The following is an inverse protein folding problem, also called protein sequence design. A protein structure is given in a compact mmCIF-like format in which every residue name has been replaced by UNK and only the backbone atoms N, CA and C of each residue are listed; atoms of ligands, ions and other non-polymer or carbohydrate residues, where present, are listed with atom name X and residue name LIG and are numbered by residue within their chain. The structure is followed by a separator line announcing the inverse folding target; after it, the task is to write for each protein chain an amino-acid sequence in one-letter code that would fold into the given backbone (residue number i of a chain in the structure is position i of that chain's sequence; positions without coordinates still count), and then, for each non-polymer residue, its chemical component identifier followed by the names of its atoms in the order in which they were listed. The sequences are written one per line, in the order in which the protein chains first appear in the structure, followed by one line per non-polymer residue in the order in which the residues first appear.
data_IF_730520120636
#
_entry.id   IF_730520120636
#
_cell.length_a   1.000
_cell.length_b   1.000
_cell.length_c   1.000
_cell.angle_alpha   90.00
_cell.angle_beta   90.00
_cell.angle_gamma   90.00
#
_symmetry.space_group_name_H-M   'P 1'
#
loop_
_entity.id
_entity.type
_entity.pdbx_description
1 polymer ?
#
# COMPACT_ATOMS: atom_id res chain seq x y z
N UNK A 1 14.68 7.21 48.54
CA UNK A 1 15.97 7.22 47.43
C UNK A 1 15.23 6.19 45.82
N UNK A 2 15.07 6.84 45.23
CA UNK A 2 14.44 6.95 43.67
C UNK A 2 15.00 6.35 43.09
N UNK A 3 14.94 4.43 42.49
CA UNK A 3 16.04 3.76 41.76
C UNK A 3 15.69 3.77 40.03
N UNK A 4 14.71 4.90 39.67
CA UNK A 4 14.80 5.29 38.48
C UNK A 4 15.43 6.09 37.65
N UNK A 5 16.34 6.86 38.75
CA UNK A 5 17.46 7.83 37.90
C UNK A 5 18.44 7.56 37.42
N UNK A 6 18.79 6.42 37.58
CA UNK A 6 20.35 5.70 37.60
C UNK A 6 20.94 5.69 36.09
N UNK A 7 19.57 5.13 35.28
CA UNK A 7 19.44 4.77 33.70
C UNK A 7 19.95 5.81 32.45
N UNK A 8 20.08 6.97 33.37
CA UNK A 8 19.31 8.52 32.29
C UNK A 8 20.70 8.93 32.05
N UNK A 9 21.59 8.70 32.37
CA UNK A 9 22.75 9.57 32.59
C UNK A 9 24.01 8.06 31.72
N UNK A 10 24.84 8.85 30.76
CA UNK A 10 25.48 8.10 30.08
C UNK A 10 26.82 7.89 30.70
N UNK A 11 28.07 6.86 30.05
CA UNK A 11 29.40 6.84 31.40
C UNK A 11 30.03 8.37 31.07
N UNK A 12 29.33 9.31 29.90
CA UNK A 12 29.82 10.57 29.48
C UNK A 12 29.49 11.46 30.86
N UNK A 13 28.72 11.66 31.42
CA UNK A 13 27.54 12.35 32.36
C UNK A 13 26.62 13.22 31.39
N UNK A 14 26.42 12.86 29.93
CA UNK A 14 25.29 12.87 29.16
C UNK A 14 24.03 12.37 29.51
N UNK A 15 23.16 13.08 29.89
CA UNK A 15 21.64 12.85 29.89
C UNK A 15 20.80 12.19 28.57
N UNK A 16 21.16 10.80 28.79
CA UNK A 16 20.25 10.05 27.18
C UNK A 16 18.87 10.44 27.34
N UNK A 17 18.27 11.50 26.34
CA UNK A 17 17.17 12.06 26.26
C UNK A 17 16.38 10.57 26.00
N UNK A 18 16.76 9.77 24.80
CA UNK A 18 15.94 8.99 24.44
C UNK A 18 15.29 7.54 25.59
N UNK A 19 16.22 7.21 26.39
CA UNK A 19 16.08 6.77 27.49
C UNK A 19 14.81 7.21 28.38
N UNK A 20 15.25 8.28 28.43
CA UNK A 20 13.87 9.31 29.05
C UNK A 20 12.65 9.40 28.47
N UNK A 21 12.91 9.32 27.53
CA UNK A 21 11.09 9.25 26.27
C UNK A 21 10.83 7.73 26.41
N UNK A 22 11.79 6.70 26.26
CA UNK A 22 10.78 5.64 26.67
C UNK A 22 9.86 5.31 28.33
N UNK A 23 10.77 6.19 28.84
CA UNK A 23 10.11 5.80 29.98
C UNK A 23 8.60 6.90 30.33
N UNK A 24 8.24 7.42 29.65
CA UNK A 24 6.53 7.78 29.53
C UNK A 24 5.60 7.44 29.33
N UNK A 25 4.16 7.99 29.59
CA UNK A 25 3.32 7.08 29.20
C UNK A 25 2.72 7.44 27.60
N UNK A 26 2.41 6.48 27.01
CA UNK A 26 2.15 6.56 25.71
C UNK A 26 1.40 7.86 25.08
N UNK A 27 0.48 8.41 25.82
CA UNK A 27 -0.15 9.75 25.34
C UNK A 27 0.17 10.74 25.40
N UNK A 28 1.41 11.34 26.26
CA UNK A 28 2.77 12.05 26.34
C UNK A 28 3.89 12.23 25.60
N UNK A 29 3.87 10.41 24.74
CA UNK A 29 5.07 10.27 23.98
C UNK A 29 4.48 10.60 22.45
N UNK A 30 2.89 10.19 22.30
CA UNK A 30 2.19 10.68 21.28
C UNK A 30 2.31 12.13 20.65
N UNK A 31 1.70 12.53 21.68
CA UNK A 31 1.37 14.12 21.53
C UNK A 31 2.81 14.77 21.31
N UNK A 32 3.72 14.96 22.18
CA UNK A 32 5.27 14.99 22.03
C UNK A 32 6.01 14.40 20.14
N UNK A 33 5.46 13.21 19.79
CA UNK A 33 6.11 13.09 18.24
C UNK A 33 5.17 13.87 17.43
N UNK A 34 3.74 14.17 17.80
CA UNK A 34 3.07 15.19 16.51
C UNK A 34 3.39 16.47 16.74
N UNK A 35 4.02 17.12 17.68
CA UNK A 35 4.49 18.27 17.77
C UNK A 35 5.54 18.37 16.85
N UNK A 36 6.90 17.47 17.32
CA UNK A 36 8.10 17.87 16.95
C UNK A 36 8.28 16.87 15.61
N UNK A 37 7.32 16.16 14.92
CA UNK A 37 7.30 15.92 13.27
C UNK A 37 5.88 16.78 12.91
N UNK A 38 5.57 17.48 12.95
CA UNK A 38 4.54 17.86 12.56
C UNK A 38 4.98 18.91 11.08
N UNK A 39 6.13 18.45 10.81
CA UNK A 39 6.34 19.15 9.16
C UNK A 39 6.10 18.11 8.15
N UNK A 40 6.39 16.67 8.82
CA UNK A 40 6.82 15.60 7.86
C UNK A 40 5.37 14.89 7.99
N UNK A 41 4.31 15.32 9.08
CA UNK A 41 3.13 15.08 8.94
C UNK A 41 2.21 15.94 7.64
N UNK A 42 2.71 16.92 7.48
CA UNK A 42 2.06 18.16 6.62
C UNK A 42 2.60 17.59 5.44
N UNK A 43 3.57 17.42 5.07
CA UNK A 43 4.32 16.52 3.79
C UNK A 43 3.10 15.22 3.12
N UNK A 44 3.20 14.63 3.92
CA UNK A 44 2.17 13.16 4.08
C UNK A 44 0.25 13.59 3.57
N UNK A 45 0.24 14.30 4.15
CA UNK A 45 -1.36 15.20 4.59
C UNK A 45 -1.73 15.06 2.69
N UNK A 46 -1.59 15.77 2.11
CA UNK A 46 -1.77 15.79 0.47
C UNK A 46 -1.66 14.28 -0.06
N UNK A 47 -0.96 13.82 0.26
CA UNK A 47 -0.71 12.00 -0.46
C UNK A 47 -1.68 11.04 0.84
N UNK A 48 -2.01 11.47 2.13
CA UNK A 48 -3.21 10.70 2.11
C UNK A 48 -4.44 11.31 1.76
N UNK A 49 -4.89 12.15 1.94
CA UNK A 49 -6.06 13.19 1.34
C UNK A 49 -6.16 12.10 0.10
N UNK A 50 -5.50 12.12 -0.90
CA UNK A 50 -5.75 11.70 -2.22
C UNK A 50 -5.70 10.24 -2.15
N UNK A 51 -5.05 9.74 -1.70
CA UNK A 51 -5.38 7.87 -1.24
C UNK A 51 -6.90 8.17 -0.81
N UNK A 52 -7.16 8.75 0.30
CA UNK A 52 -8.59 8.94 0.94
C UNK A 52 -9.51 8.97 0.29
N UNK A 53 -9.40 9.76 -0.88
CA UNK A 53 -10.88 10.55 -1.58
C UNK A 53 -10.68 9.42 -2.84
N UNK A 54 -9.86 8.92 -3.35
CA UNK A 54 -9.77 8.77 -4.90
C UNK A 54 -9.71 6.82 -5.18
N UNK A 55 -8.63 6.27 -3.80
CA UNK A 55 -8.47 5.19 -3.60
C UNK A 55 -9.82 4.11 -2.65
N UNK A 56 -9.76 5.04 -1.37
CA UNK A 56 -10.74 4.63 -0.13
C UNK A 56 -12.11 4.47 -0.85
N UNK A 57 -12.28 5.89 -0.77
CA UNK A 57 -14.29 6.26 -1.08
C UNK A 57 -14.80 5.58 -2.03
N UNK A 58 -14.24 5.38 -3.01
CA UNK A 58 -14.48 4.58 -4.44
C UNK A 58 -14.79 3.30 -3.81
N UNK A 59 -14.29 2.48 -3.22
CA UNK A 59 -14.07 1.12 -2.63
C UNK A 59 -15.89 1.24 -1.62
N UNK A 60 -16.44 2.11 -1.32
CA UNK A 60 -17.43 1.73 -0.60
C UNK A 60 -18.67 1.25 -1.50
N UNK A 61 -18.33 1.55 -3.02
CA UNK A 61 -18.91 1.06 -4.25
C UNK A 61 -19.19 -1.01 -3.78
N UNK A 62 -18.30 -0.99 -3.40
CA UNK A 62 -17.80 -2.94 -2.93
C UNK A 62 -19.66 -3.30 -3.09
N UNK A 63 -19.93 -2.69 -1.96
CA UNK A 63 -21.22 -3.19 -1.73
C UNK A 63 -22.53 -3.71 -2.32
N UNK A 64 -22.16 -2.50 -3.82
CA UNK A 64 -23.24 -3.29 -5.17
C UNK A 64 -23.40 -4.23 -5.50
N UNK A 65 -22.14 -5.29 -5.20
CA UNK A 65 -21.87 -6.62 -5.33
C UNK A 65 -22.91 -7.59 -4.62
N UNK A 66 -23.59 -7.08 -3.02
CA UNK A 66 -24.31 -7.62 -2.72
C UNK A 66 -26.00 -7.09 -2.90
N UNK A 67 -26.38 -6.65 -3.43
CA UNK A 67 -27.53 -5.25 -3.45
C UNK A 67 -27.74 -5.61 -5.32
N UNK A 68 -28.96 -5.40 -5.30
CA UNK A 68 -29.89 -5.68 -6.30
C UNK A 68 -29.44 -4.20 -7.46
N UNK A 69 -28.62 -3.71 -7.90
CA UNK A 69 -28.59 -2.62 -8.09
C UNK A 69 -29.23 -2.55 -9.66
N UNK A 70 -30.13 -1.05 -9.25
CA UNK A 70 -31.27 -0.55 -10.22
C UNK A 70 -30.42 0.60 -10.50
N UNK A 71 -29.94 1.21 -11.41
CA UNK A 71 -28.93 2.62 -11.67
C UNK A 71 -30.30 3.62 -11.58
N UNK A 72 -31.22 3.80 -11.85
CA UNK A 72 -32.69 4.87 -11.32
C UNK A 72 -32.60 4.91 -10.09
N UNK A 73 -32.03 4.31 -8.55
CA UNK A 73 -32.23 3.90 -7.89
C UNK A 73 -31.18 4.70 -7.23
N UNK A 74 -29.86 4.81 -7.59
CA UNK A 74 -28.80 5.16 -7.22
C UNK A 74 -27.81 4.10 -6.48
N UNK A 75 -26.87 4.33 -6.04
CA UNK A 75 -25.86 3.04 -5.33
C UNK A 75 -26.34 2.47 -4.06
N UNK A 76 -27.52 3.00 -3.69
CA UNK A 76 -27.53 2.32 -2.37
C UNK A 76 -29.37 1.88 -2.30
N UNK A 77 -29.83 2.03 -3.24
CA UNK A 77 -31.67 1.83 -3.43
C UNK A 77 -31.65 0.47 -4.07
N UNK A 78 -31.14 -0.39 -4.42
CA UNK A 78 -31.40 -1.84 -4.35
C UNK A 78 -31.60 -2.99 -2.90
N UNK A 79 -32.56 -3.65 -3.31
CA UNK A 79 -32.46 -4.55 -2.00
C UNK A 79 -31.33 -5.20 -1.96
N UNK A 80 -31.31 -5.48 -0.41
CA UNK A 80 -29.73 -6.80 -0.25
C UNK A 80 -30.06 -8.14 -0.68
N UNK A 81 -29.32 -8.80 -1.84
CA UNK A 81 -29.77 -10.23 -1.96
C UNK A 81 -28.26 -10.74 -1.98
N UNK A 82 -27.45 -10.43 -0.98
CA UNK A 82 -26.27 -11.51 -0.61
C UNK A 82 -25.48 -11.89 -1.50
N UNK A 83 -25.00 -12.60 -1.28
CA UNK A 83 -24.18 -13.80 -2.45
C UNK A 83 -24.70 -14.31 -4.20
N UNK A 84 -25.86 -13.54 -4.27
CA UNK A 84 -26.54 -13.89 -5.47
C UNK A 84 -25.71 -14.05 -7.03
N UNK A 85 -25.14 -12.82 -6.57
CA UNK A 85 -24.33 -12.34 -8.16
C UNK A 85 -22.83 -13.23 -7.61
N UNK A 86 -22.58 -13.82 -7.02
CA UNK A 86 -20.74 -14.58 -6.55
C UNK A 86 -21.29 -15.53 -7.02
N UNK A 87 -22.41 -16.75 -6.56
CA UNK A 87 -22.73 -17.70 -7.57
C UNK A 87 -22.71 -17.62 -8.82
N UNK A 88 -23.53 -16.51 -9.95
CA UNK A 88 -23.82 -16.58 -10.87
C UNK A 88 -22.83 -16.27 -11.72
N UNK A 89 -21.58 -15.52 -10.71
CA UNK A 89 -20.57 -15.71 -11.73
C UNK A 89 -19.92 -17.22 -11.58
N UNK A 90 -19.20 -17.66 -10.32
CA UNK A 90 -18.28 -19.11 -10.64
C UNK A 90 -19.45 -19.94 -11.34
N UNK A 91 -21.09 -19.96 -11.44
CA UNK A 91 -21.41 -20.99 -12.22
C UNK A 91 -21.84 -20.87 -13.50
N UNK A 92 -21.09 -19.24 -14.40
CA UNK A 92 -21.06 -19.08 -15.52
C UNK A 92 -19.81 -19.89 -16.21
N UNK A 93 -20.43 -20.04 -17.72
CA UNK A 93 -19.51 -21.69 -18.53
C UNK A 93 -18.58 -20.69 -19.15
N UNK A 94 -18.58 -18.79 -18.67
CA UNK A 94 -17.25 -18.36 -19.11
C UNK A 94 -16.41 -18.42 -17.95
N UNK A 95 -16.68 -18.91 -16.72
CA UNK A 95 -15.69 -18.00 -15.27
C UNK A 95 -14.57 -18.90 -15.51
N UNK A 96 -14.44 -20.23 -15.68
CA UNK A 96 -13.30 -21.11 -15.99
C UNK A 96 -12.72 -20.76 -17.02
N UNK A 97 -12.59 -20.22 -17.93
CA UNK A 97 -12.06 -19.54 -19.48
C UNK A 97 -11.63 -18.67 -18.79
N UNK A 98 -12.15 -17.40 -18.62
CA UNK A 98 -11.57 -16.25 -18.52
C UNK A 98 -10.70 -16.44 -17.09
N UNK A 99 -11.00 -17.25 -15.97
CA UNK A 99 -9.89 -17.27 -14.63
C UNK A 99 -8.13 -18.01 -15.43
N UNK A 100 -8.82 -18.99 -16.31
CA UNK A 100 -6.91 -19.92 -16.59
C UNK A 100 -6.83 -19.08 -17.65
N UNK A 101 -7.31 -18.50 -18.46
CA UNK A 101 -6.59 -17.13 -19.51
C UNK A 101 -5.95 -15.99 -18.61
N UNK A 102 -6.39 -15.34 -17.82
CA UNK A 102 -6.04 -14.42 -16.73
C UNK A 102 -4.46 -15.10 -15.91
N UNK A 103 -4.57 -16.02 -15.51
CA UNK A 103 -3.82 -16.99 -15.04
C UNK A 103 -2.63 -17.02 -16.06
N UNK A 104 -2.32 -17.30 -16.82
CA UNK A 104 -2.04 -17.42 -18.34
C UNK A 104 -1.46 -16.54 -18.34
N UNK A 105 -1.92 -15.17 -18.65
CA UNK A 105 -1.60 -13.84 -19.13
C UNK A 105 -0.41 -13.40 -17.87
N UNK A 106 -1.17 -13.54 -16.30
CA UNK A 106 -0.60 -12.84 -15.72
C UNK A 106 0.88 -13.49 -15.23
N UNK A 107 1.40 -15.01 -15.49
CA UNK A 107 2.35 -15.70 -15.21
C UNK A 107 3.30 -15.51 -16.21
N UNK A 108 2.74 -15.40 -17.70
CA UNK A 108 3.19 -15.01 -18.98
C UNK A 108 4.08 -13.81 -18.60
N UNK A 109 3.00 -12.86 -18.07
CA UNK A 109 3.92 -11.59 -18.16
C UNK A 109 4.84 -11.28 -16.92
N UNK A 110 4.97 -12.01 -15.99
CA UNK A 110 5.76 -12.52 -14.82
C UNK A 110 6.81 -12.75 -14.95
N UNK A 111 6.71 -13.85 -16.48
CA UNK A 111 8.58 -14.71 -16.54
C UNK A 111 8.68 -13.65 -17.38
N UNK A 112 8.27 -13.12 -18.38
CA UNK A 112 8.83 -11.70 -19.76
C UNK A 112 8.97 -10.71 -18.97
N UNK A 113 7.95 -10.20 -18.56
CA UNK A 113 8.05 -9.13 -18.20
C UNK A 113 9.49 -8.81 -16.63
N UNK A 114 9.57 -10.30 -15.79
CA UNK A 114 11.26 -10.25 -15.10
C UNK A 114 12.43 -10.08 -16.35
N UNK A 115 12.63 -11.67 -16.75
CA UNK A 115 13.58 -12.24 -17.86
C UNK A 115 13.57 -10.96 -18.98
N UNK A 116 13.20 -10.18 -19.98
CA UNK A 116 13.18 -9.88 -20.74
C UNK A 116 14.55 -8.41 -20.57
N UNK A 117 13.78 -7.74 -19.12
CA UNK A 117 14.81 -6.45 -18.89
C UNK A 117 16.45 -7.21 -18.53
N UNK A 118 16.19 -8.17 -18.10
CA UNK A 118 17.65 -8.38 -17.99
C UNK A 118 18.17 -8.89 -18.94
N UNK A 119 17.77 -9.67 -20.06
CA UNK A 119 18.24 -9.94 -21.00
C UNK A 119 18.80 -8.73 -21.69
N UNK A 120 17.48 -8.21 -22.05
CA UNK A 120 18.33 -6.82 -22.44
C UNK A 120 19.28 -5.92 -22.04
N UNK A 121 19.26 -6.07 -20.45
CA UNK A 121 20.63 -5.29 -19.72
C UNK A 121 22.02 -6.17 -19.89
N UNK A 122 21.67 -7.26 -20.07
CA UNK A 122 23.29 -7.59 -20.59
C UNK A 122 23.75 -8.03 -21.78
N UNK A 123 22.90 -7.49 -22.51
CA UNK A 123 23.16 -7.59 -24.10
C UNK A 123 23.75 -5.76 -24.14
N UNK A 124 22.69 -4.81 -23.82
CA UNK A 124 23.33 -3.80 -23.71
C UNK A 124 24.56 -3.63 -22.96
N UNK A 125 25.12 -4.61 -22.02
CA UNK A 125 26.15 -4.38 -20.92
C UNK A 125 27.38 -4.92 -22.02
N UNK A 126 27.14 -6.10 -23.13
CA UNK A 126 28.14 -6.77 -23.55
C UNK A 126 28.62 -5.65 -24.62
N UNK A 127 28.26 -4.13 -25.53
CA UNK A 127 28.15 -3.14 -26.26
C UNK A 127 29.34 -2.59 -25.99
N UNK A 128 30.72 -2.94 -26.70
CA UNK A 128 31.84 -2.28 -25.91
C UNK A 128 31.89 -1.34 -26.48
N UNK A 129 31.46 -0.09 -27.37
CA UNK A 129 31.31 1.17 -27.51
C UNK A 129 30.43 1.98 -26.56
N UNK A 130 31.46 2.70 -26.11
CA UNK A 130 30.42 3.92 -24.51
C UNK A 130 29.41 4.71 -25.75
N UNK A 131 29.40 4.82 -27.09
CA UNK A 131 28.65 5.98 -27.80
C UNK A 131 27.34 5.32 -27.69
N UNK A 132 27.38 3.92 -28.56
CA UNK A 132 25.97 3.18 -28.74
C UNK A 132 25.66 2.81 -27.25
N UNK A 133 26.18 2.29 -25.94
CA UNK A 133 25.53 2.57 -24.96
C UNK A 133 24.91 3.85 -23.94
N UNK A 134 25.17 4.46 -24.29
CA UNK A 134 25.02 6.38 -24.29
C UNK A 134 23.36 6.91 -24.81
N UNK A 135 23.19 5.91 -25.97
CA UNK A 135 22.25 6.53 -27.28
C UNK A 135 20.99 5.73 -27.26
N UNK A 136 21.23 4.51 -26.66
CA UNK A 136 20.01 3.69 -26.49
C UNK A 136 19.88 3.56 -24.75
#
# INVERSE_FOLDING_TARGET
MSRKAVSVVDENGVVDNNAVRRSWPFFKRLGWHFKHYWQNWLMILPAMIFVGLFAYVPMYGIQLAFRDFVPSKGLTGGAFVGFKYFVQFFTSPMFASTMINTFKISLGTLVLGFLAPIVLALLINQIGSQKIKGFV
#
